data_IF_404872640028
#
_entry.id   IF_404872640028
#
_cell.length_a   1.000
_cell.length_b   1.000
_cell.length_c   1.000
_cell.angle_alpha   90.00
_cell.angle_beta   90.00
_cell.angle_gamma   90.00
#
_symmetry.space_group_name_H-M   'P 1'
#
loop_
_entity.id
_entity.type
_entity.pdbx_description
1 polymer ?
#
# COMPACT_ATOMS: atom_id res chain seq x y z
N UNK A 1 -65.65 -46.32 -15.36
CA UNK A 1 -65.25 -47.61 -15.11
C UNK A 1 -63.96 -47.49 -15.85
N UNK A 2 -63.46 -48.31 -14.64
CA UNK A 2 -61.63 -48.83 -14.63
C UNK A 2 -61.60 -49.58 -16.25
N UNK A 3 -60.18 -48.49 -16.90
CA UNK A 3 -59.22 -50.02 -16.89
C UNK A 3 -57.69 -49.91 -17.35
N UNK A 4 -56.79 -50.25 -16.85
CA UNK A 4 -55.71 -49.90 -16.80
C UNK A 4 -54.34 -50.64 -18.36
N UNK A 5 -53.16 -50.17 -17.73
CA UNK A 5 -51.88 -50.74 -18.58
C UNK A 5 -51.32 -49.99 -19.50
N UNK A 6 -50.15 -49.40 -19.46
CA UNK A 6 -48.48 -50.02 -19.69
C UNK A 6 -48.83 -49.91 -21.73
N UNK A 7 -47.71 -49.24 -22.14
CA UNK A 7 -45.94 -49.69 -22.60
C UNK A 7 -45.40 -48.24 -23.11
N UNK A 8 -44.85 -47.50 -22.65
CA UNK A 8 -44.04 -46.71 -23.47
C UNK A 8 -42.50 -46.56 -22.61
N UNK A 9 -41.29 -47.02 -23.12
CA UNK A 9 -40.33 -46.91 -23.00
C UNK A 9 -39.45 -46.52 -24.28
N UNK A 10 -38.43 -45.43 -23.63
CA UNK A 10 -37.53 -45.35 -24.07
C UNK A 10 -36.94 -44.07 -23.77
N UNK A 11 -35.67 -43.83 -23.71
CA UNK A 11 -34.47 -44.03 -22.46
C UNK A 11 -33.82 -42.90 -22.13
N UNK A 12 -32.55 -42.85 -21.17
CA UNK A 12 -31.29 -42.25 -21.12
C UNK A 12 -31.68 -40.85 -20.77
N UNK A 13 -30.99 -41.14 -20.01
CA UNK A 13 -30.78 -39.14 -19.16
C UNK A 13 -29.44 -38.81 -19.93
N UNK A 14 -29.80 -37.14 -20.10
CA UNK A 14 -28.27 -36.69 -20.27
C UNK A 14 -28.66 -35.44 -18.84
N UNK A 15 -27.59 -36.03 -18.23
CA UNK A 15 -27.15 -35.21 -16.85
C UNK A 15 -25.84 -34.22 -17.56
N UNK A 16 -26.06 -32.72 -17.98
CA UNK A 16 -25.65 -31.62 -18.60
C UNK A 16 -24.58 -31.87 -17.48
N UNK A 17 -23.51 -32.56 -17.07
CA UNK A 17 -22.70 -32.41 -16.07
C UNK A 17 -20.82 -32.00 -16.92
N UNK A 18 -20.55 -30.97 -16.66
CA UNK A 18 -19.27 -30.54 -16.63
C UNK A 18 -18.87 -30.50 -18.08
N UNK A 19 -18.61 -29.73 -18.45
CA UNK A 19 -17.48 -29.13 -19.20
C UNK A 19 -16.33 -29.35 -18.93
N UNK A 20 -15.34 -29.93 -18.64
CA UNK A 20 -14.20 -29.96 -17.64
C UNK A 20 -13.62 -29.45 -18.42
N UNK A 21 -12.89 -28.09 -17.95
CA UNK A 21 -12.32 -27.14 -18.76
C UNK A 21 -10.58 -27.79 -18.73
N UNK A 22 -10.44 -28.51 -19.78
CA UNK A 22 -9.17 -29.60 -20.09
C UNK A 22 -8.17 -28.59 -20.21
N UNK A 23 -8.10 -27.55 -20.89
CA UNK A 23 -6.88 -26.51 -20.87
C UNK A 23 -6.41 -25.83 -18.99
N UNK A 24 -7.59 -25.79 -18.61
CA UNK A 24 -6.62 -25.57 -16.99
C UNK A 24 -6.71 -26.94 -16.17
N UNK A 25 -6.98 -28.23 -16.75
CA UNK A 25 -5.91 -29.41 -16.07
C UNK A 25 -4.69 -29.86 -16.49
N UNK A 26 -4.67 -29.40 -18.48
CA UNK A 26 -3.25 -29.52 -18.66
C UNK A 26 -2.38 -28.65 -18.56
N UNK A 27 -2.91 -27.29 -17.82
CA UNK A 27 -2.14 -26.18 -17.62
C UNK A 27 -1.52 -26.19 -16.14
N UNK A 28 -2.03 -27.34 -15.46
CA UNK A 28 -1.88 -27.63 -13.71
C UNK A 28 -0.71 -28.87 -14.11
N UNK A 29 -1.08 -29.83 -15.11
CA UNK A 29 0.20 -30.85 -15.53
C UNK A 29 1.54 -30.08 -15.81
N UNK A 30 1.44 -29.21 -16.85
CA UNK A 30 2.76 -28.31 -16.98
C UNK A 30 3.49 -27.67 -16.03
N UNK A 31 2.50 -27.29 -15.46
CA UNK A 31 3.14 -26.48 -14.05
C UNK A 31 3.86 -27.41 -13.05
N UNK A 32 2.97 -28.32 -13.11
CA UNK A 32 3.67 -29.66 -11.80
C UNK A 32 5.54 -29.89 -12.61
N UNK A 33 5.31 -30.68 -13.67
CA UNK A 33 6.35 -30.96 -14.77
C UNK A 33 7.32 -30.20 -14.55
N UNK A 34 7.35 -28.86 -14.49
CA UNK A 34 7.96 -28.37 -14.81
C UNK A 34 8.83 -27.61 -13.67
N UNK A 35 8.35 -28.00 -12.63
CA UNK A 35 8.45 -27.58 -10.74
C UNK A 35 9.61 -29.39 -10.69
N UNK A 36 9.04 -30.43 -10.99
CA UNK A 36 9.55 -31.55 -10.47
C UNK A 36 11.21 -31.55 -11.40
N UNK A 37 11.41 -31.02 -12.62
CA UNK A 37 12.28 -30.42 -13.31
C UNK A 37 13.24 -29.51 -12.63
N UNK A 38 12.57 -28.33 -11.71
CA UNK A 38 13.19 -27.27 -11.11
C UNK A 38 13.58 -27.56 -9.52
N UNK A 39 13.41 -28.66 -8.71
CA UNK A 39 13.18 -29.28 -7.59
C UNK A 39 14.50 -30.13 -7.30
N UNK A 40 14.82 -30.92 -9.02
CA UNK A 40 15.85 -31.86 -8.92
C UNK A 40 17.25 -30.71 -9.51
N UNK A 41 17.10 -29.49 -9.52
CA UNK A 41 18.01 -28.30 -10.18
C UNK A 41 18.74 -27.93 -8.88
N UNK A 42 17.60 -27.46 -7.39
CA UNK A 42 17.95 -27.28 -6.65
C UNK A 42 18.05 -25.66 -6.53
N UNK A 43 17.15 -25.48 -7.57
CA UNK A 43 16.67 -23.36 -7.09
C UNK A 43 15.84 -23.40 -5.96
N UNK A 44 16.12 -22.39 -5.36
CA UNK A 44 15.23 -21.86 -4.47
C UNK A 44 13.59 -21.38 -4.37
N UNK A 45 12.85 -22.09 -3.51
CA UNK A 45 11.33 -22.21 -3.57
C UNK A 45 10.75 -21.08 -3.80
N UNK A 46 9.92 -20.93 -4.66
CA UNK A 46 9.27 -19.55 -4.73
C UNK A 46 8.12 -19.22 -3.50
N UNK A 47 8.33 -18.29 -2.90
CA UNK A 47 7.66 -17.56 -1.63
C UNK A 47 6.67 -16.75 -2.40
N UNK A 48 5.27 -16.33 -1.53
CA UNK A 48 4.67 -15.02 -2.19
C UNK A 48 5.72 -14.07 -1.25
N UNK A 49 5.28 -12.78 -2.37
CA UNK A 49 6.17 -11.91 -2.25
C UNK A 49 5.60 -11.16 -1.22
N UNK A 50 5.99 -10.70 0.06
CA UNK A 50 6.21 -10.27 0.97
C UNK A 50 5.40 -8.52 0.71
N UNK A 51 4.27 -7.98 1.21
CA UNK A 51 3.88 -6.83 1.60
C UNK A 51 4.81 -5.74 1.86
N UNK A 52 4.59 -4.79 0.57
CA UNK A 52 5.97 -3.25 0.49
C UNK A 52 6.18 -3.29 -0.91
N UNK A 53 6.51 -2.17 -0.64
CA UNK A 53 6.63 -1.05 -1.88
C UNK A 53 5.19 -0.58 -1.95
N UNK A 54 5.02 -0.88 -3.11
CA UNK A 54 3.41 -0.36 -4.03
C UNK A 54 2.46 -2.40 -3.69
N UNK A 55 2.97 -2.94 -2.84
CA UNK A 55 1.72 -4.39 -2.32
C UNK A 55 1.63 -4.10 -1.06
N UNK A 56 0.36 -4.23 -1.19
CA UNK A 56 -0.31 -4.49 0.32
C UNK A 56 -1.37 -5.51 0.09
N UNK A 57 -1.69 -6.17 1.46
CA UNK A 57 -2.26 -7.06 1.92
C UNK A 57 -4.16 -6.81 2.13
N UNK A 58 -4.81 -7.18 1.41
CA UNK A 58 -6.40 -6.50 2.05
C UNK A 58 -7.22 -7.60 2.53
N UNK A 59 -7.70 -7.69 3.45
CA UNK A 59 -8.94 -8.64 3.66
C UNK A 59 -10.18 -7.77 4.16
N UNK A 60 -11.41 -8.37 4.51
CA UNK A 60 -12.92 -7.82 4.58
C UNK A 60 -12.74 -7.22 5.04
N UNK A 61 -11.70 -6.44 6.00
CA UNK A 61 -12.23 -5.78 6.68
C UNK A 61 -11.91 -4.10 5.89
N UNK A 62 -10.33 -4.38 5.16
CA UNK A 62 -9.73 -3.15 4.16
C UNK A 62 -10.03 -3.07 3.24
N UNK A 63 -10.62 -4.01 2.58
CA UNK A 63 -11.14 -4.29 1.68
C UNK A 63 -12.04 -2.92 0.75
N UNK A 64 -13.09 -2.42 1.55
CA UNK A 64 -14.05 -1.18 1.48
C UNK A 64 -13.33 0.10 1.22
N UNK A 65 -12.66 0.24 2.03
CA UNK A 65 -11.44 1.44 2.21
C UNK A 65 -10.68 1.91 0.90
N UNK A 66 -9.87 0.26 0.81
CA UNK A 66 -8.86 -0.05 -0.54
C UNK A 66 -10.12 0.44 -2.23
N UNK A 67 -11.61 -0.30 -1.74
CA UNK A 67 -11.71 -0.01 -3.46
C UNK A 67 -12.56 2.13 -3.31
N UNK A 68 -12.28 2.13 -2.22
CA UNK A 68 -12.55 4.09 -2.14
C UNK A 68 -11.43 4.49 -2.88
N UNK A 69 -9.96 4.14 -2.06
CA UNK A 69 -8.64 4.55 -2.75
C UNK A 69 -8.68 4.74 -3.65
N UNK A 70 -9.14 3.04 -4.87
CA UNK A 70 -8.89 3.38 -6.31
C UNK A 70 -9.53 4.25 -7.02
N UNK A 71 -10.58 5.29 -6.73
CA UNK A 71 -10.77 7.02 -7.18
C UNK A 71 -9.30 7.40 -7.31
N UNK A 72 -8.42 7.47 -6.72
CA UNK A 72 -7.21 8.13 -6.73
C UNK A 72 -6.51 7.63 -7.32
N UNK A 73 -6.00 6.25 -7.71
CA UNK A 73 -5.23 5.71 -8.50
C UNK A 73 -5.83 3.91 -8.75
N UNK A 74 -5.02 3.43 -10.05
CA UNK A 74 -5.52 2.55 -10.14
C UNK A 74 -5.23 1.02 -9.09
N UNK A 75 -5.86 0.24 -9.08
CA UNK A 75 -5.22 -0.65 -7.91
C UNK A 75 -5.52 -2.42 -9.13
N UNK A 76 -4.36 -3.23 -8.70
CA UNK A 76 -4.43 -4.69 -9.21
C UNK A 76 -4.99 -5.29 -7.72
N UNK A 77 -6.07 -6.57 -8.30
CA UNK A 77 -6.28 -7.26 -6.98
C UNK A 77 -5.96 -8.77 -7.79
N UNK A 78 -5.26 -9.28 -6.91
CA UNK A 78 -4.50 -10.46 -6.57
C UNK A 78 -5.31 -11.40 -5.88
N UNK A 79 -6.83 -11.98 -6.15
CA UNK A 79 -7.03 -12.96 -4.94
C UNK A 79 -6.13 -14.57 -5.70
N UNK A 80 -5.60 -15.11 -4.36
CA UNK A 80 -4.74 -16.19 -4.21
C UNK A 80 -5.48 -17.02 -3.06
N UNK A 81 -4.92 -18.51 -3.27
CA UNK A 81 -4.77 -19.06 -1.62
C UNK A 81 -3.62 -19.98 -1.25
N UNK A 82 -3.35 -20.24 -0.21
CA UNK A 82 -2.31 -20.25 0.78
C UNK A 82 -2.16 -22.06 0.62
N UNK A 83 -3.51 -22.94 -0.19
CA UNK A 83 -2.93 -24.07 -1.09
C UNK A 83 -2.64 -24.20 -2.41
N UNK A 84 -2.25 -23.12 -3.26
CA UNK A 84 -1.84 -22.89 -4.38
C UNK A 84 -0.63 -22.37 -4.57
N UNK A 85 0.90 -22.71 -4.02
CA UNK A 85 2.37 -22.04 -4.71
C UNK A 85 1.84 -21.62 -5.87
N UNK A 86 1.56 -21.78 -6.95
CA UNK A 86 1.69 -22.44 -8.46
C UNK A 86 1.43 -20.46 -8.70
N UNK A 87 0.68 -19.68 -7.89
CA UNK A 87 0.45 -18.26 -7.81
C UNK A 87 1.71 -17.56 -7.14
N UNK A 88 2.60 -18.31 -6.68
CA UNK A 88 3.25 -17.22 -6.19
C UNK A 88 4.56 -16.72 -7.38
N UNK A 89 4.60 -17.54 -8.54
CA UNK A 89 5.50 -16.79 -9.70
C UNK A 89 4.88 -15.44 -10.35
N UNK A 90 3.20 -15.72 -10.48
CA UNK A 90 2.56 -14.73 -10.61
C UNK A 90 2.31 -13.31 -9.94
N UNK A 91 2.26 -13.70 -8.56
CA UNK A 91 2.22 -12.70 -7.68
C UNK A 91 3.95 -11.69 -7.61
N UNK A 92 4.98 -12.44 -7.74
CA UNK A 92 6.30 -11.70 -7.83
C UNK A 92 6.41 -11.22 -8.99
N UNK A 93 5.92 -11.49 -10.08
CA UNK A 93 6.37 -10.94 -11.43
C UNK A 93 5.16 -9.63 -11.67
N UNK A 94 4.24 -10.32 -11.09
CA UNK A 94 2.94 -8.35 -10.84
C UNK A 94 3.41 -7.85 -9.97
N UNK A 95 4.02 -8.09 -8.61
CA UNK A 95 4.68 -6.97 -7.48
C UNK A 95 6.20 -6.04 -8.63
N UNK A 96 7.37 -6.94 -8.92
CA UNK A 96 8.06 -6.27 -9.91
C UNK A 96 7.37 -5.51 -10.77
N UNK A 97 6.79 -5.42 -11.87
CA UNK A 97 5.98 -4.90 -12.88
C UNK A 97 5.03 -3.78 -12.29
N UNK A 98 4.41 -3.55 -10.85
CA UNK A 98 3.88 -2.48 -10.52
C UNK A 98 4.85 -1.67 -9.58
N UNK A 99 6.08 -2.35 -9.24
CA UNK A 99 6.95 -1.21 -8.60
C UNK A 99 7.90 -0.65 -9.25
N UNK A 100 7.80 -1.58 -10.66
CA UNK A 100 8.57 -0.80 -12.02
C UNK A 100 7.32 0.71 -12.56
N UNK A 101 6.37 0.93 -11.91
CA UNK A 101 5.38 1.70 -12.43
C UNK A 101 5.31 2.91 -11.37
N UNK A 102 6.49 2.41 -10.52
CA UNK A 102 6.44 3.96 -9.65
C UNK A 102 5.26 4.71 -8.79
N UNK A 103 4.53 3.92 -8.09
CA UNK A 103 3.43 4.65 -7.80
C UNK A 103 2.24 5.09 -8.79
N UNK A 104 2.29 4.99 -9.86
CA UNK A 104 1.18 5.02 -10.53
C UNK A 104 -0.30 3.71 -10.67
N UNK A 105 0.27 2.96 -10.18
CA UNK A 105 -1.04 1.93 -9.46
C UNK A 105 -0.44 0.88 -8.00
N UNK A 106 -1.33 0.44 -7.58
CA UNK A 106 -0.88 -0.41 -6.42
C UNK A 106 -1.43 -2.19 -6.42
N UNK A 107 -0.39 -2.74 -5.93
CA UNK A 107 -1.02 -4.66 -6.30
C UNK A 107 -1.61 -4.88 -4.64
N UNK A 108 -2.79 -5.35 -4.43
CA UNK A 108 -3.61 -5.57 -3.09
C UNK A 108 -4.13 -7.44 -3.38
N UNK A 109 -3.31 -8.09 -2.86
CA UNK A 109 -3.15 -9.31 -2.31
C UNK A 109 -4.61 -9.73 -1.58
N UNK A 110 -5.33 -10.75 -1.82
CA UNK A 110 -6.22 -10.95 -1.50
C UNK A 110 -6.46 -12.70 -0.83
N UNK A 111 -6.24 -12.94 0.19
CA UNK A 111 -6.71 -14.26 0.39
C UNK A 111 -7.73 -14.93 0.51
N UNK A 112 -8.26 -15.83 -0.20
CA UNK A 112 -9.20 -15.99 -0.63
C UNK A 112 -9.57 -17.26 0.48
N UNK A 113 -8.84 -17.71 1.14
CA UNK A 113 -8.74 -18.65 2.37
C UNK A 113 -9.56 -17.60 4.02
N UNK A 114 -8.70 -16.77 3.57
CA UNK A 114 -9.30 -15.78 4.90
C UNK A 114 -10.48 -14.62 4.33
N UNK A 115 -10.80 -14.47 3.12
CA UNK A 115 -11.35 -13.64 2.87
C UNK A 115 -12.66 -14.16 1.65
N UNK A 116 -13.16 -15.12 1.90
CA UNK A 116 -14.03 -15.90 0.62
C UNK A 116 -15.64 -14.68 0.45
N UNK A 117 -15.60 -13.64 1.10
CA UNK A 117 -17.04 -12.55 0.43
C UNK A 117 -16.25 -11.82 -0.71
N UNK A 118 -14.98 -11.25 -0.56
CA UNK A 118 -14.77 -10.70 -1.36
C UNK A 118 -14.15 -11.28 -2.57
N UNK A 119 -14.04 -12.87 -2.57
CA UNK A 119 -14.16 -13.72 -3.67
C UNK A 119 -15.12 -14.07 -4.42
N UNK A 120 -15.88 -14.18 -3.43
CA UNK A 120 -17.54 -14.21 -3.94
C UNK A 120 -18.13 -12.84 -4.45
N UNK A 121 -17.86 -11.92 -4.12
CA UNK A 121 -18.49 -10.53 -4.61
C UNK A 121 -17.80 -9.94 -5.82
N UNK A 122 -16.51 -10.23 -6.06
CA UNK A 122 -15.79 -10.71 -7.22
C UNK A 122 -15.42 -11.56 -8.46
N UNK A 123 -17.11 -12.07 -7.96
CA UNK A 123 -17.08 -13.49 -8.93
C UNK A 123 -16.24 -14.67 -9.42
N UNK A 124 -14.87 -14.67 -8.44
CA UNK A 124 -13.48 -15.46 -8.80
C UNK A 124 -13.92 -16.70 -8.77
N UNK A 125 -14.15 -17.41 -9.86
CA UNK A 125 -14.78 -19.17 -10.65
C UNK A 125 -13.05 -19.55 -10.04
N UNK A 126 -12.11 -19.26 -10.89
CA UNK A 126 -10.96 -19.72 -11.05
C UNK A 126 -9.73 -19.29 -10.27
N UNK A 127 -9.35 -19.76 -9.36
CA UNK A 127 -8.34 -18.97 -8.26
C UNK A 127 -6.69 -19.84 -9.21
N UNK A 128 -5.91 -18.82 -9.39
CA UNK A 128 -5.46 -17.38 -8.68
C UNK A 128 -6.48 -16.75 -9.56
N UNK A 129 -6.94 -15.22 -9.37
CA UNK A 129 -7.43 -14.09 -9.88
C UNK A 129 -6.71 -12.76 -10.04
N UNK A 130 -7.43 -12.40 -11.21
CA UNK A 130 -6.25 -10.76 -11.30
C UNK A 130 -7.48 -9.82 -11.59
N UNK A 131 -7.53 -8.81 -10.99
CA UNK A 131 -8.82 -7.94 -11.08
C UNK A 131 -7.85 -6.46 -11.48
N UNK A 132 -8.24 -5.89 -12.43
CA UNK A 132 -8.01 -4.07 -12.74
C UNK A 132 -9.48 -3.56 -11.63
N UNK A 133 -9.08 -2.56 -11.01
CA UNK A 133 -9.90 -1.89 -9.94
C UNK A 133 -9.64 0.03 -10.52
N UNK A 134 -10.47 0.66 -10.88
CA UNK A 134 -10.43 2.25 -11.66
C UNK A 134 -11.83 2.93 -10.93
N UNK A 135 -11.73 3.15 -10.62
CA UNK A 135 -12.71 3.98 -10.09
C UNK A 135 -13.25 3.57 -9.24
N UNK A 136 -13.47 2.55 -8.44
CA UNK A 136 -14.36 1.95 -7.58
C UNK A 136 -15.07 0.38 -8.56
N UNK A 137 -14.73 0.30 -10.07
CA UNK A 137 -15.13 -0.85 -10.87
C UNK A 137 -14.18 -2.00 -11.01
N UNK A 138 -14.43 -3.40 -10.39
CA UNK A 138 -13.53 -4.24 -10.77
C UNK A 138 -13.69 -4.48 -12.62
N UNK A 139 -12.59 -4.57 -13.25
CA UNK A 139 -12.61 -5.50 -14.60
C UNK A 139 -11.36 -6.79 -14.23
N UNK A 140 -12.44 -8.07 -14.48
CA UNK A 140 -11.65 -9.37 -14.51
C UNK A 140 -10.28 -8.68 -15.72
N UNK A 141 -9.02 -9.15 -15.59
CA UNK A 141 -8.23 -9.43 -16.60
C UNK A 141 -7.52 -10.99 -16.68
N UNK A 142 -7.46 -11.81 -15.63
CA UNK A 142 -7.35 -13.05 -15.50
C UNK A 142 -7.84 -14.08 -14.66
N UNK A 143 -8.55 -15.27 -14.82
CA UNK A 143 -9.08 -16.22 -14.18
C UNK A 143 -8.42 -17.35 -14.11
N UNK A 144 -7.79 -17.81 -12.99
CA UNK A 144 -6.78 -18.76 -13.52
C UNK A 144 -5.63 -18.72 -13.78
N UNK A 145 -4.77 -19.85 -13.13
CA UNK A 145 -2.67 -19.37 -13.82
C UNK A 145 -2.63 -19.43 -15.09
N UNK A 146 -1.91 -17.71 -15.62
CA UNK A 146 -1.93 -17.62 -16.97
C UNK A 146 -0.65 -18.25 -17.17
N UNK A 147 -0.41 -18.21 -18.90
CA UNK A 147 0.66 -18.99 -19.41
C UNK A 147 1.96 -17.76 -19.11
N UNK A 148 3.34 -18.72 -19.54
CA UNK A 148 4.42 -17.32 -19.03
C UNK A 148 3.64 -16.18 -20.43
N UNK A 149 3.86 -16.29 -21.59
CA UNK A 149 3.46 -15.66 -22.87
C UNK A 149 2.25 -14.11 -22.14
N UNK A 150 0.82 -15.23 -21.30
CA UNK A 150 -0.01 -14.28 -21.08
C UNK A 150 0.29 -13.24 -19.76
N UNK A 151 1.37 -13.91 -18.94
CA UNK A 151 1.56 -12.69 -17.63
C UNK A 151 2.66 -11.78 -18.23
N UNK A 152 3.19 -12.39 -19.42
CA UNK A 152 3.93 -11.32 -19.95
C UNK A 152 3.50 -10.16 -20.43
N UNK A 153 2.31 -10.16 -21.41
CA UNK A 153 1.36 -9.62 -21.49
C UNK A 153 0.60 -8.84 -21.00
N UNK A 154 0.01 -9.30 -19.51
CA UNK A 154 -0.34 -8.83 -18.80
C UNK A 154 0.32 -7.52 -17.80
N UNK A 155 1.55 -7.72 -17.65
CA UNK A 155 2.63 -7.07 -17.49
C UNK A 155 3.11 -5.85 -17.94
N UNK A 156 3.56 -6.00 -19.19
CA UNK A 156 4.13 -5.45 -20.50
C UNK A 156 2.81 -4.40 -21.19
N UNK A 157 1.81 -4.84 -21.77
CA UNK A 157 0.72 -4.31 -22.39
C UNK A 157 -0.68 -4.14 -21.44
N UNK A 158 -0.91 -4.63 -20.48
CA UNK A 158 -2.16 -4.71 -19.83
C UNK A 158 -2.54 -3.78 -18.55
N UNK A 159 -1.00 -3.61 -17.72
CA UNK A 159 -0.99 -2.90 -16.61
C UNK A 159 -1.12 -1.77 -17.09
N UNK A 160 0.59 -1.05 -18.02
CA UNK A 160 0.53 0.29 -18.48
C UNK A 160 -0.92 0.75 -19.19
N UNK A 161 -1.41 0.03 -20.06
CA UNK A 161 -3.09 0.18 -20.41
C UNK A 161 -4.00 0.79 -19.44
N UNK A 162 -3.61 0.03 -18.93
CA UNK A 162 -4.65 0.45 -17.37
C UNK A 162 -4.85 1.33 -16.42
N UNK A 163 -3.52 1.75 -16.66
CA UNK A 163 -3.13 3.50 -16.11
C UNK A 163 -3.77 4.38 -16.87
N UNK A 164 -3.06 4.40 -18.15
CA UNK A 164 -3.67 5.20 -19.01
C UNK A 164 -5.17 5.19 -19.14
N UNK A 165 -5.56 4.02 -18.78
CA UNK A 165 -7.61 4.28 -18.88
C UNK A 165 -7.72 5.03 -17.69
N UNK A 166 -7.05 4.45 -16.45
CA UNK A 166 -7.18 5.60 -15.47
C UNK A 166 -7.13 6.99 -15.04
N UNK A 167 -6.00 7.31 -16.34
CA UNK A 167 -6.23 8.36 -16.67
C UNK A 167 -7.10 9.37 -17.25
N UNK A 168 -7.02 8.60 -18.12
CA UNK A 168 -8.47 9.07 -18.84
C UNK A 168 -9.48 9.38 -18.34
N UNK A 169 -10.12 8.61 -16.95
CA UNK A 169 -11.30 8.57 -16.20
C UNK A 169 -10.71 9.46 -15.07
N UNK A 170 -9.60 10.26 -14.94
CA UNK A 170 -9.55 11.52 -13.68
C UNK A 170 -8.87 10.56 -13.01
N UNK A 171 -8.39 9.41 -12.81
CA UNK A 171 -8.01 8.57 -11.83
C UNK A 171 -5.90 8.70 -12.02
N UNK A 172 -5.44 9.67 -11.58
CA UNK A 172 -3.99 9.75 -11.92
C UNK A 172 -3.22 10.02 -10.24
N UNK A 173 -3.52 9.91 -9.63
CA UNK A 173 -2.74 10.22 -8.20
C UNK A 173 -2.03 8.84 -8.41
N UNK A 174 -1.01 9.41 -7.09
CA UNK A 174 -0.07 8.21 -6.91
C UNK A 174 -0.29 7.43 -5.94
N UNK A 175 -0.18 6.02 -5.62
CA UNK A 175 -0.23 4.92 -4.74
C UNK A 175 1.08 5.39 -3.56
N UNK A 176 0.34 5.01 -2.53
CA UNK A 176 1.33 5.18 -1.28
C UNK A 176 2.44 3.71 -1.27
N UNK A 177 3.58 4.73 -0.73
CA UNK A 177 4.89 3.63 -0.49
C UNK A 177 4.75 2.99 0.79
N UNK A 178 4.52 1.60 0.79
CA UNK A 178 4.51 0.97 2.00
C UNK A 178 6.01 0.22 2.18
N UNK A 179 6.87 0.67 3.56
CA UNK A 179 7.83 0.00 3.49
C UNK A 179 7.87 -1.47 3.65
N UNK A 180 9.02 -2.40 3.08
CA UNK A 180 8.69 -3.54 2.86
C UNK A 180 9.23 -4.18 4.77
N UNK A 181 8.40 -3.78 5.38
CA UNK A 181 8.98 -4.88 6.78
C UNK A 181 7.29 -5.74 7.11
N UNK A 182 7.45 -6.52 7.08
CA UNK A 182 6.71 -7.96 7.13
C UNK A 182 5.64 -7.60 7.89
N UNK A 183 4.51 -8.03 7.61
CA UNK A 183 2.77 -8.16 7.95
C UNK A 183 2.53 -9.96 7.55
N UNK A 184 2.88 -10.97 8.20
CA UNK A 184 2.93 -11.82 8.25
C UNK A 184 2.03 -12.60 9.47
N UNK A 185 0.49 -12.40 10.11
CA UNK A 185 0.03 -12.96 10.35
C UNK A 185 0.02 -13.09 12.28
N UNK A 186 -1.06 -12.40 13.09
CA UNK A 186 -1.52 -13.41 13.58
C UNK A 186 -3.08 -12.14 14.55
N UNK A 187 -4.12 -12.39 13.95
CA UNK A 187 -4.99 -11.66 15.30
C UNK A 187 -5.62 -12.35 16.64
N UNK A 188 -4.96 -11.47 17.50
CA UNK A 188 -5.81 -11.76 18.76
C UNK A 188 -6.48 -10.78 19.23
N UNK A 189 -7.84 -10.60 18.61
CA UNK A 189 -8.54 -10.23 19.71
C UNK A 189 -8.95 -9.67 20.89
N UNK A 190 -9.05 -8.13 20.88
CA UNK A 190 -10.36 -7.60 22.36
C UNK A 190 -11.13 -6.87 21.63
N UNK A 191 -12.23 -6.58 22.60
CA UNK A 191 -13.46 -6.11 21.48
C UNK A 191 -13.26 -4.50 21.95
N UNK A 192 -13.57 -3.46 20.78
CA UNK A 192 -13.91 -1.86 20.39
C UNK A 192 -15.22 -1.59 21.42
N UNK A 193 -15.32 -1.19 22.40
CA UNK A 193 -16.82 -0.37 22.66
C UNK A 193 -16.19 1.10 21.50
N UNK A 194 -17.00 1.40 20.31
CA UNK A 194 -16.40 2.97 19.91
C UNK A 194 -17.00 4.04 20.46
N UNK A 195 -15.98 5.24 19.92
CA UNK A 195 -16.05 6.37 19.96
C UNK A 195 -14.79 7.26 19.24
N UNK A 196 -15.48 7.44 18.15
CA UNK A 196 -15.03 8.45 16.78
C UNK A 196 -13.37 8.21 16.40
N UNK A 197 -13.56 8.42 14.75
CA UNK A 197 -12.90 8.58 14.05
C UNK A 197 -11.43 9.05 14.11
N UNK A 198 -10.46 8.46 14.87
CA UNK A 198 -8.96 9.28 14.47
C UNK A 198 -8.46 8.22 13.88
N UNK A 199 -7.70 8.34 12.87
CA UNK A 199 -6.61 7.13 12.22
C UNK A 199 -5.20 7.34 13.19
N UNK A 200 -5.47 6.86 14.02
CA UNK A 200 -4.24 6.59 14.79
C UNK A 200 -3.08 5.07 14.55
N UNK A 201 -2.47 5.21 13.49
CA UNK A 201 -1.52 4.09 13.19
C UNK A 201 -1.04 3.48 14.36
N UNK A 202 -1.89 2.78 14.97
CA UNK A 202 -1.14 1.58 15.40
C UNK A 202 0.12 0.66 15.45
N UNK A 203 0.94 0.67 15.14
CA UNK A 203 2.35 0.47 14.83
C UNK A 203 2.24 -1.28 15.30
N UNK A 204 1.97 -2.11 14.15
CA UNK A 204 1.80 -3.54 14.49
C UNK A 204 3.55 -3.93 14.88
N UNK A 205 3.48 -4.54 15.82
CA UNK A 205 4.69 -5.29 16.55
C UNK A 205 5.34 -6.46 15.65
N UNK A 206 6.33 -5.94 14.96
CA UNK A 206 7.00 -6.83 14.11
C UNK A 206 8.59 -5.92 14.75
N UNK A 207 8.99 -6.50 15.45
CA UNK A 207 10.42 -6.34 15.77
C UNK A 207 11.23 -5.01 15.96
N UNK A 208 10.56 -4.03 16.49
CA UNK A 208 11.17 -2.74 16.98
C UNK A 208 12.73 -2.90 17.47
N UNK A 209 13.50 -2.58 17.40
CA UNK A 209 15.10 -2.18 17.63
C UNK A 209 15.23 -2.29 18.96
N UNK A 210 15.82 -3.26 20.10
CA UNK A 210 15.50 -3.37 21.53
C UNK A 210 15.86 -2.06 22.18
N UNK A 211 16.90 -1.01 20.87
CA UNK A 211 17.25 0.53 21.50
C UNK A 211 15.44 1.56 21.09
N UNK A 212 14.62 1.04 20.40
CA UNK A 212 14.04 1.66 19.81
C UNK A 212 12.94 1.91 20.40
N UNK A 213 12.69 0.52 21.45
CA UNK A 213 11.11 0.11 22.16
C UNK A 213 10.64 1.14 22.90
N UNK A 214 11.27 2.03 23.76
CA UNK A 214 11.06 3.22 25.34
C UNK A 214 10.50 3.86 24.32
N UNK A 215 10.78 4.26 22.80
CA UNK A 215 10.35 5.31 21.79
C UNK A 215 9.33 4.94 21.49
N UNK A 216 9.12 4.21 21.17
CA UNK A 216 8.18 3.53 19.89
C UNK A 216 6.61 3.24 21.17
N UNK A 217 6.98 2.57 22.62
CA UNK A 217 6.12 2.27 23.42
C UNK A 217 5.50 3.38 23.65
N UNK A 218 6.23 4.87 23.71
CA UNK A 218 5.55 6.29 24.24
C UNK A 218 4.58 6.55 23.20
N UNK A 219 5.32 6.15 21.70
CA UNK A 219 4.38 7.09 20.17
C UNK A 219 3.17 6.39 20.49
N UNK A 220 2.76 4.69 20.83
CA UNK A 220 1.99 4.09 20.97
C UNK A 220 0.83 4.42 21.90
N UNK A 221 1.13 4.99 23.30
CA UNK A 221 0.57 5.61 24.08
C UNK A 221 0.03 7.23 23.72
N UNK A 222 0.56 7.60 22.63
CA UNK A 222 0.10 9.07 22.21
C UNK A 222 1.00 10.03 23.17
N UNK A 223 2.36 9.58 23.55
CA UNK A 223 3.33 10.53 24.10
C UNK A 223 4.22 11.03 23.33
N UNK A 224 3.89 11.57 22.32
CA UNK A 224 5.02 11.87 21.10
C UNK A 224 6.47 13.01 21.40
N UNK A 225 5.82 13.54 22.52
CA UNK A 225 7.05 14.31 23.21
C UNK A 225 8.44 13.63 23.62
N UNK A 226 8.02 12.38 24.51
CA UNK A 226 8.69 11.15 25.23
C UNK A 226 9.23 10.49 24.03
N UNK A 227 8.51 10.30 23.27
CA UNK A 227 8.82 9.63 22.08
C UNK A 227 10.13 10.10 21.21
N UNK A 228 9.86 11.51 21.18
CA UNK A 228 10.86 12.03 20.02
C UNK A 228 11.87 12.14 20.64
N UNK A 229 11.61 12.38 22.20
CA UNK A 229 13.18 12.27 23.22
C UNK A 229 13.96 10.91 23.22
N UNK A 230 13.47 9.88 23.30
CA UNK A 230 14.01 8.85 23.20
C UNK A 230 14.15 8.34 21.95
N UNK A 231 14.04 8.44 20.85
CA UNK A 231 14.66 8.28 19.24
C UNK A 231 15.88 9.47 19.14
N UNK A 232 15.84 10.56 19.78
CA UNK A 232 16.86 10.99 19.92
C UNK A 232 17.98 11.04 20.41
N UNK A 233 18.04 9.79 21.89
CA UNK A 233 18.76 9.12 22.48
C UNK A 233 19.80 8.01 21.62
N UNK A 234 18.56 7.24 21.05
CA UNK A 234 18.73 6.02 19.83
C UNK A 234 20.14 7.35 18.33
N UNK A 235 19.43 7.88 17.83
CA UNK A 235 19.96 9.21 17.39
C UNK A 235 22.12 9.35 17.66
N UNK A 236 21.88 9.77 19.07
CA UNK A 236 22.62 10.00 19.69
C UNK A 236 23.97 8.86 19.63
N UNK A 237 23.58 7.60 19.88
CA UNK A 237 24.32 6.25 20.22
C UNK A 237 24.80 6.15 18.61
N UNK A 238 23.82 6.11 17.33
CA UNK A 238 24.05 5.64 15.76
C UNK A 238 23.34 7.40 15.36
N UNK A 239 24.08 7.86 14.54
CA UNK A 239 23.87 9.23 13.99
C UNK A 239 22.84 8.56 12.64
N UNK A 240 23.36 7.54 11.79
CA UNK A 240 23.40 6.65 10.54
C UNK A 240 21.84 6.12 10.94
N UNK A 241 21.08 5.86 11.75
CA UNK A 241 19.77 5.49 11.93
C UNK A 241 18.52 5.72 11.35
N UNK A 242 18.14 5.50 9.99
CA UNK A 242 16.92 5.58 9.32
C UNK A 242 15.94 5.54 9.88
N UNK A 243 15.67 4.91 10.29
CA UNK A 243 14.59 4.41 11.10
C UNK A 243 14.59 5.16 12.28
N UNK A 244 15.05 5.28 13.11
CA UNK A 244 14.85 6.46 14.35
C UNK A 244 15.11 7.83 13.67
N UNK A 245 15.89 8.08 12.61
CA UNK A 245 15.48 9.54 12.30
C UNK A 245 13.99 9.69 12.01
N UNK A 246 13.42 8.89 10.98
CA UNK A 246 12.38 9.26 10.51
C UNK A 246 11.32 8.66 11.49
N UNK A 247 11.16 7.90 12.67
CA UNK A 247 10.43 7.98 13.62
C UNK A 247 10.34 8.87 14.71
N UNK A 248 11.45 9.57 15.19
CA UNK A 248 11.40 11.13 15.57
C UNK A 248 10.97 12.12 14.85
N UNK A 249 11.53 12.24 13.74
CA UNK A 249 10.93 13.09 12.79
C UNK A 249 9.17 12.98 12.75
N UNK A 250 8.61 12.21 12.67
CA UNK A 250 7.21 11.67 12.84
C UNK A 250 6.69 12.53 14.18
N UNK A 251 7.66 11.53 14.99
CA UNK A 251 6.97 12.07 16.66
C UNK A 251 7.09 13.78 16.93
N UNK A 252 7.95 14.01 16.31
CA UNK A 252 8.08 16.00 16.66
C UNK A 252 6.65 16.88 15.52
N UNK A 253 6.61 16.11 14.62
CA UNK A 253 5.10 16.71 13.99
C UNK A 253 4.51 16.24 14.24
N UNK A 254 3.87 15.41 14.68
CA UNK A 254 2.45 14.71 15.60
C UNK A 254 2.47 15.72 17.13
N UNK A 255 3.75 15.51 17.66
CA UNK A 255 3.60 16.26 18.95
C UNK A 255 3.78 17.96 19.25
N UNK A 256 3.93 18.37 17.40
CA UNK A 256 3.20 19.88 17.24
C UNK A 256 2.18 20.10 17.22
N UNK A 257 1.53 18.76 17.00
CA UNK A 257 0.14 19.04 16.25
C UNK A 257 -0.91 18.41 17.04
N UNK A 258 -0.57 18.03 18.10
CA UNK A 258 -1.69 16.81 18.96
C UNK A 258 -2.91 17.68 19.14
N UNK A 259 -3.05 19.07 19.28
CA UNK A 259 -4.33 19.58 19.48
C UNK A 259 -4.58 21.12 18.32
N UNK A 260 -3.78 20.97 17.29
CA UNK A 260 -3.86 22.04 16.44
C UNK A 260 -5.47 22.03 15.94
N UNK A 261 -5.70 23.46 15.80
CA UNK A 261 -6.82 23.84 14.99
C UNK A 261 -6.34 24.25 13.27
N UNK A 262 -6.82 23.50 13.01
CA UNK A 262 -6.02 24.06 11.39
C UNK A 262 -6.45 25.11 10.54
N UNK A 263 -7.88 25.30 11.04
CA UNK A 263 -8.35 26.60 10.53
C UNK A 263 -7.68 28.00 11.07
N UNK A 264 -7.15 27.70 12.87
CA UNK A 264 -6.68 28.79 12.76
C UNK A 264 -5.22 29.53 12.97
N UNK A 265 -4.93 27.90 12.63
CA UNK A 265 -3.19 28.22 11.95
C UNK A 265 -3.28 28.45 10.01
N UNK A 266 -3.91 28.37 9.51
CA UNK A 266 -4.20 29.02 8.38
C UNK A 266 -4.44 30.27 8.45
N UNK A 267 -5.45 30.93 9.48
CA UNK A 267 -5.43 32.02 9.62
C UNK A 267 -4.48 33.01 9.91
N UNK A 268 -3.61 31.89 11.26
CA UNK A 268 -3.18 33.08 11.72
C UNK A 268 -1.95 33.17 10.97
N UNK A 269 -1.41 32.03 9.75
CA UNK A 269 -0.49 32.37 8.89
C UNK A 269 -0.75 33.47 7.24
N UNK A 270 -2.05 33.51 7.42
CA UNK A 270 -2.42 34.74 6.58
C UNK A 270 -2.58 35.97 6.79
N UNK A 271 -3.14 36.21 8.63
CA UNK A 271 -3.05 37.32 9.25
C UNK A 271 -1.12 37.83 9.44
N UNK A 272 -0.20 36.76 9.36
CA UNK A 272 1.49 37.19 9.69
C UNK A 272 1.96 36.32 9.04
N UNK A 273 2.01 37.01 7.53
CA UNK A 273 2.88 36.27 6.32
C UNK A 273 4.23 36.20 6.49
N UNK A 274 5.14 37.38 7.19
CA UNK A 274 6.15 37.39 7.67
C UNK A 274 6.67 36.28 8.64
N UNK A 275 5.97 35.77 9.63
CA UNK A 275 6.11 35.31 11.00
C UNK A 275 6.42 33.54 10.49
N UNK A 276 7.95 33.05 10.80
CA UNK A 276 8.38 32.21 10.47
C UNK A 276 7.33 30.97 11.47
N UNK A 277 7.16 30.84 12.70
CA UNK A 277 6.24 29.99 13.47
C UNK A 277 4.99 29.63 12.84
N UNK A 278 4.29 31.26 12.07
CA UNK A 278 2.65 30.67 11.55
C UNK A 278 3.25 29.80 10.48
N UNK A 279 4.16 29.63 9.32
CA UNK A 279 4.06 29.46 8.04
C UNK A 279 4.53 27.84 8.64
N UNK A 280 5.37 27.73 9.45
CA UNK A 280 6.02 26.32 10.26
C UNK A 280 4.95 25.20 10.59
N UNK A 281 3.74 26.37 11.24
CA UNK A 281 2.60 25.25 11.40
C UNK A 281 1.76 25.04 10.43
N UNK A 282 1.44 25.77 9.50
CA UNK A 282 0.79 25.38 8.34
C UNK A 282 1.64 24.36 7.47
N UNK A 283 2.93 24.39 7.47
CA UNK A 283 3.91 23.53 6.59
C UNK A 283 3.37 22.31 7.17
N UNK A 284 3.57 21.91 8.63
CA UNK A 284 3.15 20.97 9.28
C UNK A 284 2.00 20.09 9.11
N UNK A 285 0.83 21.38 8.81
CA UNK A 285 -0.35 20.72 8.87
C UNK A 285 -0.54 20.07 7.48
N UNK A 286 -0.30 20.66 6.23
CA UNK A 286 0.20 20.52 4.89
C UNK A 286 0.89 19.33 4.96
N UNK A 287 2.16 19.06 5.86
CA UNK A 287 2.40 17.36 5.78
C UNK A 287 1.83 16.14 6.24
N UNK A 288 0.64 16.36 7.57
CA UNK A 288 -0.07 15.54 8.25
C UNK A 288 -1.13 15.45 7.09
N UNK A 289 -1.63 16.60 6.77
CA UNK A 289 -2.68 16.17 5.58
C UNK A 289 -1.94 15.77 3.95
N UNK A 290 -0.78 15.56 4.05
CA UNK A 290 0.03 14.61 2.42
C UNK A 290 -0.05 15.59 1.29
N UNK A 291 -0.13 16.82 1.70
CA UNK A 291 -0.07 18.31 0.83
C UNK A 291 1.42 18.45 0.82
N UNK A 292 2.73 17.46 0.83
CA UNK A 292 3.98 17.16 1.00
C UNK A 292 4.57 18.51 -0.25
N UNK A 293 4.31 19.25 -1.67
CA UNK A 293 4.89 19.80 -2.29
C UNK A 293 4.79 21.28 -2.12
N UNK A 294 3.35 21.11 -0.76
CA UNK A 294 3.14 23.20 -0.28
C UNK A 294 3.52 23.45 0.63
N UNK A 295 3.71 22.43 1.50
CA UNK A 295 4.74 22.10 2.64
C UNK A 295 6.19 22.68 2.45
N UNK A 296 6.81 22.33 1.51
CA UNK A 296 8.17 22.48 0.82
C UNK A 296 8.50 23.40 0.10
N UNK A 297 7.30 23.74 -1.01
CA UNK A 297 7.32 25.27 -1.10
C UNK A 297 7.07 26.63 -0.18
N UNK A 298 6.38 26.69 0.18
CA UNK A 298 5.99 27.27 1.77
C UNK A 298 7.03 27.70 2.56
N UNK A 299 7.69 26.35 2.79
CA UNK A 299 8.95 26.71 3.51
C UNK A 299 9.97 27.37 3.33
N UNK A 300 10.26 27.21 1.44
CA UNK A 300 11.42 27.53 0.24
C UNK A 300 11.06 28.93 -0.25
N UNK A 301 9.70 29.19 -0.33
CA UNK A 301 9.21 30.68 -0.57
C UNK A 301 9.37 31.74 0.36
N UNK A 302 9.46 31.04 1.56
CA UNK A 302 8.97 32.23 2.65
C UNK A 302 10.86 32.11 3.06
N UNK A 303 11.63 30.96 2.83
CA UNK A 303 12.80 31.31 3.08
C UNK A 303 13.73 32.30 2.30
N UNK A 304 13.49 32.05 1.06
CA UNK A 304 14.15 33.20 -0.06
C UNK A 304 14.10 34.70 -0.05
N UNK A 305 12.99 35.00 1.21
CA UNK A 305 12.93 36.38 1.60
C UNK A 305 13.16 36.59 3.34
N UNK A 306 13.62 35.48 3.77
CA UNK A 306 13.40 35.96 5.06
C UNK A 306 15.11 34.91 5.55
N UNK A 307 15.81 35.05 5.33
CA UNK A 307 17.19 34.66 5.80
C UNK A 307 17.95 34.93 7.15
N UNK A 308 16.92 36.04 7.96
CA UNK A 308 17.55 35.52 9.72
C UNK A 308 16.38 34.05 10.34
N UNK A 309 15.82 33.89 9.56
CA UNK A 309 14.96 32.42 9.59
C UNK A 309 15.58 31.26 9.44
N UNK A 310 16.79 31.26 8.68
CA UNK A 310 17.06 30.04 7.41
C UNK A 310 17.70 28.77 8.71
N UNK A 311 18.10 28.88 9.96
CA UNK A 311 18.28 27.98 10.39
C UNK A 311 16.81 27.13 10.90
N UNK A 312 16.36 28.00 11.67
CA UNK A 312 14.83 26.85 11.83
C UNK A 312 13.84 26.61 10.36
N UNK A 313 13.99 26.92 9.43
CA UNK A 313 13.40 26.71 8.30
C UNK A 313 14.40 25.46 7.86
N UNK A 314 15.45 25.41 8.20
CA UNK A 314 16.34 24.49 7.82
C UNK A 314 15.97 23.05 8.32
N UNK A 315 15.92 23.38 9.67
CA UNK A 315 16.04 22.49 10.97
C UNK A 315 14.41 21.81 10.32
N UNK A 316 13.48 22.26 10.13
CA UNK A 316 11.87 21.43 10.15
C UNK A 316 12.14 20.99 8.55
N UNK A 317 13.00 21.60 7.82
CA UNK A 317 12.75 20.63 6.44
C UNK A 317 13.81 19.34 6.48
N UNK A 318 14.98 19.18 6.87
CA UNK A 318 15.84 18.30 7.45
C UNK A 318 14.53 17.03 8.43
N UNK A 319 13.65 17.64 9.42
CA UNK A 319 12.93 16.79 9.41
C UNK A 319 11.76 15.76 8.83
N UNK A 320 11.06 17.02 7.86
CA UNK A 320 9.97 16.89 6.66
C UNK A 320 11.07 15.46 5.66
N UNK A 321 12.12 15.80 5.08
CA UNK A 321 13.64 14.95 4.35
C UNK A 321 13.27 13.60 4.91
N UNK A 322 13.23 13.37 6.54
CA UNK A 322 14.07 12.18 7.04
C UNK A 322 12.30 11.58 7.10
N UNK A 323 10.98 12.09 6.52
CA UNK A 323 10.06 11.27 6.41
C UNK A 323 9.80 9.97 5.49
N UNK A 324 10.31 10.80 4.32
CA UNK A 324 9.83 10.71 3.14
C UNK A 324 10.82 9.44 2.34
N UNK A 325 11.01 8.89 1.58
CA UNK A 325 11.52 8.05 0.99
C UNK A 325 12.77 8.93 0.30
N UNK A 326 14.41 8.34 -0.13
CA UNK A 326 15.04 8.71 -0.66
C UNK A 326 14.83 9.23 -2.31
N UNK A 327 14.07 8.36 -3.32
CA UNK A 327 13.72 8.12 -4.23
C UNK A 327 12.76 8.98 -4.77
N UNK A 328 12.04 10.10 -3.80
CA UNK A 328 10.90 11.10 -3.99
C UNK A 328 11.27 11.83 -4.74
N UNK A 329 11.16 12.36 -5.99
CA UNK A 329 10.99 13.54 -6.51
C UNK A 329 10.91 14.59 -6.06
N UNK A 330 10.54 14.71 -5.08
CA UNK A 330 9.60 16.36 -4.26
C UNK A 330 10.81 16.50 -3.52
N UNK A 331 11.10 15.70 -2.78
CA UNK A 331 12.35 15.23 -1.88
C UNK A 331 13.75 16.17 -2.50
N UNK A 332 13.40 15.41 -3.80
CA UNK A 332 14.75 16.11 -4.14
C UNK A 332 15.43 17.20 -5.05
N UNK A 333 13.72 17.60 -5.00
CA UNK A 333 14.06 18.67 -6.04
C UNK A 333 13.70 20.20 -4.31
N UNK A 334 12.81 19.66 -3.65
CA UNK A 334 13.39 20.58 -2.48
C UNK A 334 14.41 20.67 -1.58
N UNK A 335 15.77 19.26 -1.67
CA UNK A 335 16.82 19.82 -1.33
C UNK A 335 17.60 20.17 -2.04
N UNK A 336 17.18 20.39 -3.60
CA UNK A 336 17.90 20.90 -4.23
C UNK A 336 17.77 22.47 -4.09
N UNK A 337 16.74 23.38 -4.09
CA UNK A 337 16.47 24.09 -3.73
C UNK A 337 16.60 24.45 -2.63
N UNK A 338 16.48 24.31 -1.57
CA UNK A 338 16.97 24.24 0.44
C UNK A 338 18.77 24.59 -0.14
N UNK A 339 19.41 24.35 -0.75
CA UNK A 339 20.90 23.91 -0.68
C UNK A 339 21.28 25.41 -1.80
N UNK A 340 20.52 25.86 -2.81
CA UNK A 340 20.95 27.13 -3.32
C UNK A 340 20.44 28.41 -2.50
N UNK A 341 19.20 28.30 -1.77
CA UNK A 341 18.60 29.13 -0.44
C UNK A 341 19.95 29.48 -0.02
N UNK A 342 20.63 28.09 0.97
CA UNK A 342 21.37 28.65 2.18
C UNK A 342 22.57 29.13 1.57
N UNK A 343 23.09 28.67 0.30
CA UNK A 343 24.70 29.40 0.10
C UNK A 343 24.45 30.29 -1.05
#
# INVERSE_FOLDING_TARGET
MVDSQSMGMNPGGFSLAGAVDLEGVKRKAEALAKREAAEKSGKPQSKMPSAGGYVIDVNEQTFQAMVQTSVSFPIILLVWQKSDETSYDLAQKLADSITALDGRMQLARINADESPSIAQALRAQQLPAVYGLVGGRPMPICQGLPSADELQQICNDILPQLVKVAEKSGVAGMAPYVDSGDSAGDSKDTPVVGVGDDSAVAGDSSDVPPEHKIAHEAAMNGDYALAASEYEKVLQANPNDSLASRECAKALLLGRNTNTNVDAVRKAAGDNPSDASAQLAVADVDMIDGHIEDAFSRLLDFLAGHRDSADVIKERMLEYFAMLPAGDERLNRARRRLAVLLY
#
